data_IF_150905355123
#
_entry.id   IF_150905355123
#
_cell.length_a   1.000
_cell.length_b   1.000
_cell.length_c   1.000
_cell.angle_alpha   90.00
_cell.angle_beta   90.00
_cell.angle_gamma   90.00
#
_symmetry.space_group_name_H-M   'P 1'
#
loop_
_entity.id
_entity.type
_entity.pdbx_description
1 polymer ?
#
# COMPACT_ATOMS: atom_id res chain seq x y z
N UNK A 1 16.18 -28.35 23.52
CA UNK A 1 15.94 -26.71 23.52
C UNK A 1 14.86 -26.90 21.95
N UNK A 2 13.61 -26.71 21.63
CA UNK A 2 13.53 -26.61 20.28
C UNK A 2 13.75 -25.04 20.13
N UNK A 3 14.74 -25.38 18.87
CA UNK A 3 14.95 -24.08 18.20
C UNK A 3 13.60 -22.99 18.04
N UNK A 4 13.10 -22.22 18.33
CA UNK A 4 11.90 -21.20 17.26
C UNK A 4 12.14 -20.71 16.35
N UNK A 5 11.58 -21.32 15.49
CA UNK A 5 11.51 -21.60 13.75
C UNK A 5 10.65 -20.12 13.78
N UNK A 6 12.05 -19.08 13.35
CA UNK A 6 11.02 -17.62 13.63
C UNK A 6 10.09 -17.66 12.47
N UNK A 7 8.99 -17.45 12.37
CA UNK A 7 8.23 -17.08 11.23
C UNK A 7 8.66 -16.14 10.20
N UNK A 8 8.29 -16.32 9.27
CA UNK A 8 9.10 -15.31 7.99
C UNK A 8 7.74 -14.25 7.98
N UNK A 9 8.59 -12.88 8.12
CA UNK A 9 7.57 -11.48 8.24
C UNK A 9 6.52 -11.57 7.34
N UNK A 10 5.68 -10.92 7.96
CA UNK A 10 4.54 -10.31 6.53
C UNK A 10 4.80 -9.44 5.69
N UNK A 11 4.68 -9.45 4.33
CA UNK A 11 4.82 -8.21 3.42
C UNK A 11 3.77 -7.79 3.54
N UNK A 12 4.17 -6.37 3.20
CA UNK A 12 3.13 -5.16 3.53
C UNK A 12 4.01 -4.39 2.29
N UNK A 13 2.77 -3.78 1.67
CA UNK A 13 2.85 -2.90 0.17
C UNK A 13 2.44 -1.76 0.72
N UNK A 14 3.25 -0.59 0.68
CA UNK A 14 2.98 0.57 1.18
C UNK A 14 2.34 1.80 0.21
N UNK A 15 1.44 1.98 -0.37
CA UNK A 15 1.10 3.08 -1.07
C UNK A 15 1.21 4.46 -0.68
N UNK A 16 1.37 5.21 -1.55
CA UNK A 16 1.91 6.46 -1.73
C UNK A 16 1.09 7.39 -0.67
N UNK A 17 -0.44 7.12 -0.34
CA UNK A 17 -1.37 8.13 0.51
C UNK A 17 -0.77 7.95 2.14
N UNK A 18 -0.02 6.42 2.14
CA UNK A 18 0.21 6.57 3.48
C UNK A 18 1.73 6.99 3.30
N UNK A 19 2.55 6.74 2.70
CA UNK A 19 4.12 7.78 2.81
C UNK A 19 3.84 9.47 2.89
N UNK A 20 2.72 10.05 1.87
CA UNK A 20 2.23 11.03 2.02
C UNK A 20 1.73 11.85 3.54
N UNK A 21 0.91 11.15 4.37
CA UNK A 21 0.40 11.41 5.32
C UNK A 21 1.77 10.65 6.52
N UNK A 22 2.59 10.43 6.81
CA UNK A 22 3.69 10.16 7.45
C UNK A 22 4.59 10.87 7.51
N UNK A 23 4.76 11.29 6.02
CA UNK A 23 5.59 12.90 6.18
C UNK A 23 5.35 14.13 5.61
N UNK A 24 4.07 14.41 5.75
CA UNK A 24 3.10 15.53 5.72
C UNK A 24 3.46 16.69 6.76
N UNK A 25 3.33 18.14 6.59
CA UNK A 25 3.58 18.92 7.81
C UNK A 25 1.90 18.64 8.39
N UNK A 26 1.95 19.05 9.52
CA UNK A 26 0.63 18.78 10.36
C UNK A 26 -0.95 19.50 9.95
N UNK A 27 -1.55 18.79 9.21
CA UNK A 27 -2.93 19.02 8.90
C UNK A 27 -4.04 19.95 10.09
N UNK A 28 -4.54 21.05 9.66
CA UNK A 28 -5.31 21.80 10.63
C UNK A 28 -7.12 20.94 10.24
N UNK A 29 -7.20 20.24 9.16
CA UNK A 29 -8.05 19.12 9.20
C UNK A 29 -7.63 18.18 10.17
N UNK A 30 -8.87 17.87 10.89
CA UNK A 30 -8.64 17.14 12.23
C UNK A 30 -8.68 15.85 11.44
N UNK A 31 -9.57 15.23 10.68
CA UNK A 31 -9.23 14.26 9.75
C UNK A 31 -8.61 13.66 9.35
N UNK A 32 -7.65 14.57 8.17
CA UNK A 32 -6.39 14.84 7.65
C UNK A 32 -5.42 14.35 9.09
N UNK A 33 -5.26 15.02 9.79
CA UNK A 33 -4.43 15.29 11.32
C UNK A 33 -4.50 13.80 11.80
N UNK A 34 -5.11 13.10 11.85
CA UNK A 34 -5.48 11.72 12.55
C UNK A 34 -4.97 10.83 12.01
N UNK A 35 -5.27 10.98 10.60
CA UNK A 35 -4.01 10.09 9.56
C UNK A 35 -2.99 10.16 9.70
N UNK A 36 -2.09 11.19 9.43
CA UNK A 36 -1.23 11.62 9.38
C UNK A 36 -0.13 11.23 10.67
N UNK A 37 -1.19 11.38 12.41
CA UNK A 37 0.03 10.73 12.86
C UNK A 37 -0.32 8.84 13.19
N UNK A 38 -1.47 8.39 13.03
CA UNK A 38 -1.45 6.92 12.73
C UNK A 38 -0.37 6.73 11.56
N UNK A 39 -0.53 7.13 10.36
CA UNK A 39 0.85 6.92 9.31
C UNK A 39 2.12 7.04 9.98
N UNK A 40 2.55 7.64 10.55
CA UNK A 40 3.81 8.37 11.03
C UNK A 40 3.99 6.78 12.08
N UNK A 41 3.14 7.04 12.91
CA UNK A 41 3.43 6.41 13.97
C UNK A 41 2.81 4.35 13.57
N UNK A 42 2.57 4.30 12.38
CA UNK A 42 2.69 2.72 11.59
C UNK A 42 3.56 2.59 11.54
N UNK A 43 3.88 3.54 10.05
CA UNK A 43 5.28 3.09 9.38
C UNK A 43 7.01 3.50 10.20
N UNK A 44 6.91 3.99 11.34
CA UNK A 44 8.04 3.80 12.35
C UNK A 44 8.14 2.48 13.12
N UNK A 45 7.15 1.84 13.52
CA UNK A 45 7.00 0.88 14.46
C UNK A 45 6.78 -0.46 13.34
N UNK A 46 6.12 -0.56 11.94
CA UNK A 46 5.82 -1.56 11.24
C UNK A 46 7.26 -2.52 11.05
N UNK A 47 8.44 -1.56 10.28
CA UNK A 47 9.11 -2.59 9.97
C UNK A 47 10.28 -3.49 11.36
N UNK A 48 9.75 -3.58 12.45
CA UNK A 48 10.01 -4.26 13.36
C UNK A 48 9.09 -5.96 13.48
N UNK A 49 7.83 -5.93 12.92
CA UNK A 49 7.18 -6.75 12.59
C UNK A 49 6.69 -7.24 11.54
N UNK A 50 7.11 -6.46 10.15
CA UNK A 50 6.69 -6.40 8.79
C UNK A 50 7.57 -6.32 7.95
N UNK A 51 8.24 -6.85 6.65
CA UNK A 51 8.52 -6.83 5.53
C UNK A 51 8.24 -5.58 4.92
N UNK A 52 8.52 -4.30 5.00
CA UNK A 52 7.85 -3.44 3.93
C UNK A 52 8.74 -2.68 2.48
N UNK A 53 6.97 -3.08 1.77
CA UNK A 53 7.51 -2.65 0.29
C UNK A 53 7.13 -1.32 -0.27
N UNK A 54 8.06 -0.63 -1.22
CA UNK A 54 7.22 0.30 -2.19
C UNK A 54 7.31 0.00 -3.46
N UNK A 55 6.71 0.63 -4.34
CA UNK A 55 7.27 0.35 -6.05
C UNK A 55 7.55 1.95 -6.78
N UNK A 56 8.20 1.33 -7.57
CA UNK A 56 8.82 2.61 -8.78
C UNK A 56 7.56 3.40 -8.65
N UNK A 57 6.02 3.32 -8.86
CA UNK A 57 5.12 3.31 -9.25
C UNK A 57 5.45 4.88 -7.82
N UNK A 58 5.23 4.07 -6.37
CA UNK A 58 4.97 5.02 -5.44
C UNK A 58 6.50 6.37 -5.39
N UNK A 59 7.37 5.54 -5.77
CA UNK A 59 8.21 6.77 -5.97
C UNK A 59 8.26 7.83 -7.07
N UNK A 60 7.73 7.30 -8.32
CA UNK A 60 7.14 8.42 -9.20
C UNK A 60 5.72 9.46 -8.73
N UNK A 61 5.20 8.90 -7.81
CA UNK A 61 4.21 9.80 -7.29
C UNK A 61 4.58 10.53 -6.30
N UNK A 62 6.00 10.03 -5.53
CA UNK A 62 6.01 10.71 -4.52
C UNK A 62 6.87 11.96 -4.61
N UNK A 63 7.07 11.98 -5.89
CA UNK A 63 8.88 13.18 -6.57
C UNK A 63 7.60 14.46 -7.12
N UNK A 64 6.21 14.46 -7.29
CA UNK A 64 5.01 15.44 -7.70
C UNK A 64 4.81 16.07 -6.77
N UNK A 65 4.16 17.61 -6.60
CA UNK A 65 4.25 18.62 -5.86
C UNK A 65 5.03 19.33 -5.39
N UNK A 66 5.48 20.11 -3.74
CA UNK A 66 6.37 20.59 -3.39
C UNK A 66 7.61 19.95 -3.21
N UNK A 67 8.83 21.42 -3.38
CA UNK A 67 10.17 20.03 -3.52
C UNK A 67 10.33 19.74 -2.29
N UNK A 68 9.92 20.29 -1.26
CA UNK A 68 10.56 20.16 0.33
C UNK A 68 9.59 18.68 0.93
N UNK A 69 8.22 18.85 0.52
CA UNK A 69 7.16 17.21 0.68
C UNK A 69 8.01 16.24 -0.28
N UNK A 70 8.25 16.33 -1.31
CA UNK A 70 8.71 15.43 -2.07
C UNK A 70 10.20 14.75 -1.52
N UNK A 71 11.06 15.58 -0.96
CA UNK A 71 12.20 15.48 -0.33
C UNK A 71 12.23 14.51 0.86
N UNK A 72 11.04 14.83 1.39
CA UNK A 72 10.71 14.08 3.11
C UNK A 72 10.02 12.74 2.33
N UNK A 73 8.86 12.57 1.24
CA UNK A 73 8.45 11.32 0.94
C UNK A 73 9.64 10.26 0.26
N UNK A 74 10.79 10.79 -0.48
CA UNK A 74 11.49 9.96 -0.87
C UNK A 74 12.46 9.53 0.05
N UNK A 75 13.09 10.20 0.95
CA UNK A 75 13.46 10.03 2.52
C UNK A 75 13.00 8.97 3.27
N UNK A 76 11.84 8.96 3.29
CA UNK A 76 10.93 7.72 4.10
C UNK A 76 11.16 6.55 3.10
N UNK A 77 11.39 6.85 1.80
CA UNK A 77 11.33 5.32 0.81
C UNK A 77 12.47 4.86 1.08
N UNK A 78 13.45 5.07 1.19
CA UNK A 78 14.82 5.02 1.60
C UNK A 78 15.11 3.57 1.87
N UNK A 79 13.85 3.18 3.00
CA UNK A 79 14.30 1.80 3.75
C UNK A 79 13.27 1.21 3.53
N UNK A 80 12.63 1.30 2.71
CA UNK A 80 11.49 -0.25 1.99
C UNK A 80 12.13 -0.65 0.97
N UNK A 81 12.41 -1.61 0.21
CA UNK A 81 12.18 -2.38 -1.00
C UNK A 81 11.43 -2.33 -1.82
N UNK A 82 12.03 -1.56 -3.10
CA UNK A 82 11.45 -0.82 -4.32
C UNK A 82 10.92 -2.29 -5.26
N UNK A 83 9.24 -2.12 -5.72
CA UNK A 83 8.47 -3.49 -6.46
C UNK A 83 8.98 -2.65 -8.01
N UNK A 84 9.10 -3.62 -8.86
CA UNK A 84 8.62 -3.21 -10.14
C UNK A 84 7.28 -3.58 -10.90
N UNK A 85 6.92 -2.67 -11.69
CA UNK A 85 5.64 -3.05 -11.83
C UNK A 85 5.89 -3.54 -13.38
N UNK A 86 6.28 -5.22 -13.66
CA UNK A 86 6.66 -5.93 -14.52
C UNK A 86 4.90 -5.88 -15.55
N UNK A 87 5.36 -6.86 -16.82
CA UNK A 87 3.81 -6.82 -17.92
C UNK A 87 2.87 -7.62 -16.83
N UNK A 88 3.09 -8.58 -15.85
CA UNK A 88 2.38 -9.21 -15.35
C UNK A 88 1.57 -8.08 -14.41
N UNK A 89 2.40 -7.40 -13.69
CA UNK A 89 1.07 -6.56 -13.17
C UNK A 89 0.89 -5.46 -13.89
N UNK A 90 1.10 -4.94 -15.08
CA UNK A 90 0.56 -4.31 -16.19
C UNK A 90 -0.63 -4.82 -16.72
N UNK A 91 -0.67 -6.19 -17.25
CA UNK A 91 -1.99 -7.38 -17.59
C UNK A 91 -3.03 -7.15 -16.57
N UNK A 92 -2.56 -7.15 -15.18
CA UNK A 92 -3.34 -7.64 -14.12
C UNK A 92 -4.13 -6.12 -14.01
N UNK A 93 -3.34 -5.11 -14.20
CA UNK A 93 -3.75 -3.21 -14.05
C UNK A 93 -5.26 -3.56 -14.79
N UNK A 94 -4.78 -3.68 -15.91
CA UNK A 94 -5.99 -4.31 -17.56
C UNK A 94 -7.21 -4.73 -16.95
N UNK A 95 -6.94 -5.75 -16.07
CA UNK A 95 -7.74 -6.56 -16.05
C UNK A 95 -9.01 -6.03 -14.83
N UNK A 96 -8.42 -5.47 -13.91
CA UNK A 96 -9.09 -4.53 -12.66
C UNK A 96 -9.79 -2.87 -13.14
N UNK A 97 -9.53 -2.64 -14.72
CA UNK A 97 -10.02 -1.82 -15.00
C UNK A 97 -11.35 -2.18 -15.92
N UNK A 98 -10.72 -3.04 -16.68
CA UNK A 98 -11.78 -3.70 -17.71
C UNK A 98 -13.09 -4.07 -16.97
N UNK A 99 -12.56 -4.78 -15.93
CA UNK A 99 -13.80 -5.54 -15.09
C UNK A 99 -14.70 -4.13 -14.08
N UNK A 100 -13.95 -2.96 -13.66
CA UNK A 100 -14.97 -1.58 -13.21
C UNK A 100 -14.67 -2.06 -12.02
N UNK A 101 -13.60 -3.20 -11.66
CA UNK A 101 -13.12 -2.75 -10.27
C UNK A 101 -11.86 -1.66 -9.86
N UNK A 102 -11.67 -0.65 -10.64
CA UNK A 102 -11.25 0.63 -10.69
C UNK A 102 -11.36 1.53 -11.62
N UNK A 103 -12.24 2.62 -11.92
CA UNK A 103 -12.19 3.16 -13.21
C UNK A 103 -11.08 3.91 -13.76
N UNK A 104 -11.67 3.94 -15.06
CA UNK A 104 -10.61 3.41 -16.05
C UNK A 104 -9.79 5.31 -16.24
N UNK A 105 -10.13 5.85 -15.85
CA UNK A 105 -9.51 7.45 -15.80
C UNK A 105 -8.44 7.80 -14.06
N UNK A 106 -8.23 6.35 -13.78
CA UNK A 106 -7.45 6.01 -12.60
C UNK A 106 -6.30 4.55 -12.79
N UNK A 107 -5.45 4.36 -13.77
CA UNK A 107 -5.28 3.58 -14.41
C UNK A 107 -3.75 3.16 -12.89
N UNK A 108 -3.43 4.52 -12.85
CA UNK A 108 -2.14 4.06 -11.41
C UNK A 108 -2.50 3.30 -10.04
N UNK A 109 -4.13 3.84 -10.14
CA UNK A 109 -4.74 2.84 -8.37
C UNK A 109 -4.57 1.51 -9.00
N UNK A 110 -5.31 0.87 -10.15
CA UNK A 110 -5.01 -0.21 -10.62
C UNK A 110 -3.77 -1.33 -10.55
N UNK A 111 -2.74 -0.41 -11.18
CA UNK A 111 -1.33 -0.59 -10.70
C UNK A 111 -0.82 -1.41 -9.61
N UNK A 112 -1.23 0.10 -8.66
CA UNK A 112 -0.56 -0.56 -7.32
C UNK A 112 -1.21 -1.88 -6.61
N UNK A 113 -2.70 -1.91 -6.98
CA UNK A 113 -3.17 -3.19 -6.69
C UNK A 113 -2.32 -4.49 -7.04
N UNK A 114 -2.38 -4.08 -8.56
CA UNK A 114 -1.49 -4.97 -9.50
C UNK A 114 -0.11 -5.66 -9.12
N UNK A 115 0.46 -4.66 -8.77
CA UNK A 115 1.90 -4.82 -8.04
C UNK A 115 1.95 -5.42 -6.86
N UNK A 116 1.27 -5.17 -5.88
CA UNK A 116 1.37 -5.75 -4.82
C UNK A 116 0.83 -6.99 -4.95
N UNK A 117 -0.48 -7.57 -5.77
CA UNK A 117 -0.76 -8.92 -6.10
C UNK A 117 0.43 -9.43 -6.67
N UNK A 118 0.93 -9.18 -8.07
CA UNK A 118 1.83 -10.14 -8.59
C UNK A 118 3.69 -10.70 -7.84
N UNK A 119 3.74 -9.92 -6.61
CA UNK A 119 4.53 -9.44 -5.93
C UNK A 119 4.14 -10.65 -4.75
N UNK A 120 3.42 -11.34 -4.52
CA UNK A 120 2.68 -11.89 -3.19
C UNK A 120 2.39 -10.94 -2.17
N UNK A 121 2.37 -9.88 -1.77
CA UNK A 121 2.21 -8.90 -0.91
C UNK A 121 1.05 -9.38 0.30
N UNK A 122 1.28 -9.92 1.73
CA UNK A 122 -0.02 -10.34 2.39
C UNK A 122 -0.68 -9.03 2.45
N UNK A 123 -0.52 -7.89 2.85
CA UNK A 123 -1.06 -6.46 3.06
C UNK A 123 -0.96 -5.51 1.75
N UNK A 124 -1.76 -4.75 1.45
CA UNK A 124 -1.75 -3.42 0.51
C UNK A 124 -2.46 -2.57 1.75
N UNK A 125 -1.56 -1.57 1.83
CA UNK A 125 -1.67 -0.61 2.80
C UNK A 125 -2.00 0.92 2.26
N UNK A 126 -3.22 1.42 2.36
CA UNK A 126 -3.64 3.18 1.65
C UNK A 126 -4.89 3.76 2.34
N UNK A 127 -4.89 4.68 2.53
CA UNK A 127 -6.10 6.04 2.58
C UNK A 127 -6.69 5.96 0.95
N UNK A 128 -6.52 5.74 0.49
CA UNK A 128 -7.36 5.36 -0.59
C UNK A 128 -8.46 5.03 -0.96
N UNK A 129 -9.86 5.63 -0.01
CA UNK A 129 -11.15 5.17 0.18
C UNK A 129 -11.68 4.83 -1.19
N UNK A 130 -11.43 5.98 -2.09
CA UNK A 130 -12.41 5.73 -3.26
C UNK A 130 -11.72 4.71 -4.40
N UNK A 131 -10.51 4.43 -4.35
CA UNK A 131 -10.46 3.34 -5.56
C UNK A 131 -9.60 2.21 -5.02
N UNK A 132 -9.03 1.83 -3.94
CA UNK A 132 -8.23 0.78 -3.55
C UNK A 132 -8.67 0.68 -2.19
N UNK A 133 -8.85 1.18 -0.99
CA UNK A 133 -9.47 0.64 0.52
C UNK A 133 -10.58 0.96 0.29
N UNK A 134 -11.92 0.65 -0.59
CA UNK A 134 -13.13 0.75 -0.77
C UNK A 134 -13.88 -1.00 -0.29
N UNK A 135 -14.42 -0.76 0.92
CA UNK A 135 -15.33 -1.83 0.79
C UNK A 135 -16.27 -2.41 -0.31
N UNK A 136 -16.87 -1.53 -0.66
CA UNK A 136 -17.83 -1.96 -2.32
C UNK A 136 -17.01 -2.27 -3.58
N UNK A 137 -15.84 -2.34 -3.55
CA UNK A 137 -15.18 -2.60 -4.81
C UNK A 137 -13.98 -3.76 -4.34
N UNK A 138 -13.49 -3.85 -3.24
CA UNK A 138 -12.45 -5.27 -2.48
C UNK A 138 -12.95 -6.48 -2.98
N UNK A 139 -14.09 -6.79 -2.75
CA UNK A 139 -14.82 -8.36 -2.92
C UNK A 139 -14.13 -8.50 -5.04
N UNK A 140 -14.79 -7.17 -5.59
CA UNK A 140 -14.61 -7.52 -6.83
C UNK A 140 -13.03 -7.24 -7.41
N UNK A 141 -11.91 -6.87 -6.93
CA UNK A 141 -10.56 -6.64 -7.19
C UNK A 141 -10.25 -8.00 -6.70
N UNK A 142 -10.83 -8.61 -5.20
CA UNK A 142 -10.23 -9.98 -5.01
C UNK A 142 -10.66 -10.82 -5.80
N UNK A 143 -11.44 -10.80 -7.07
CA UNK A 143 -12.54 -11.85 -7.33
C UNK A 143 -11.37 -11.83 -8.76
N UNK A 144 -11.31 -10.67 -9.40
CA UNK A 144 -10.37 -10.33 -10.77
C UNK A 144 -9.32 -10.88 -10.36
N UNK A 145 -8.24 -10.62 -9.26
CA UNK A 145 -7.01 -10.84 -9.16
C UNK A 145 -7.15 -12.71 -8.75
N UNK A 146 -8.35 -13.32 -8.27
CA UNK A 146 -7.77 -15.06 -7.54
C UNK A 146 -8.61 -15.59 -9.62
N UNK A 147 -8.55 -14.94 -10.54
CA UNK A 147 -9.50 -15.27 -11.53
C UNK A 147 -8.37 -15.66 -12.64
N UNK A 148 -7.60 -14.64 -12.19
CA UNK A 148 -6.32 -14.40 -13.08
C UNK A 148 -5.06 -15.42 -12.23
N UNK A 149 -5.33 -16.04 -11.54
CA UNK A 149 -4.15 -17.08 -10.96
C UNK A 149 -3.58 -16.21 -9.54
N UNK A 150 -3.91 -15.24 -9.34
CA UNK A 150 -3.62 -14.60 -8.30
C UNK A 150 -3.76 -14.20 -6.62
N UNK A 151 -3.15 -14.24 -6.09
CA UNK A 151 -3.82 -13.88 -4.32
C UNK A 151 -3.65 -12.42 -4.32
N UNK A 152 -5.13 -12.39 -3.89
CA UNK A 152 -5.20 -10.73 -3.63
C UNK A 152 -4.67 -10.44 -1.89
N UNK A 153 -4.10 -9.38 -2.22
CA UNK A 153 -3.49 -8.76 -0.65
C UNK A 153 -4.41 -8.56 -0.59
N UNK A 154 -4.55 -8.85 1.37
CA UNK A 154 -5.63 -7.81 2.31
C UNK A 154 -5.31 -6.48 1.93
N UNK A 155 -6.31 -5.72 1.81
CA UNK A 155 -6.32 -4.18 1.73
C UNK A 155 -7.09 -3.69 2.63
N UNK A 156 -5.70 -3.15 3.34
CA UNK A 156 -6.55 -1.95 4.82
C UNK A 156 -5.83 -0.97 4.49
N UNK A 157 -5.82 -0.05 5.78
CA UNK A 157 -5.50 0.97 6.33
C UNK A 157 -4.11 0.67 7.19
N UNK A 158 -3.47 1.80 7.81
CA UNK A 158 -1.97 1.84 8.54
C UNK A 158 -2.72 1.57 9.96
N UNK A 159 -4.03 1.83 10.42
CA UNK A 159 -4.62 1.36 12.10
C UNK A 159 -5.39 0.27 11.95
N UNK A 160 -6.01 -0.42 10.92
CA UNK A 160 -6.21 -1.84 10.83
C UNK A 160 -4.96 -3.03 11.04
N UNK A 161 -4.07 -2.50 10.78
CA UNK A 161 -2.50 -3.38 11.02
C UNK A 161 -2.23 -2.45 12.76
N UNK A 162 -2.45 -1.64 13.24
CA UNK A 162 -2.11 -1.49 14.71
C UNK A 162 -2.65 -2.32 15.73
N UNK A 163 -4.05 -2.42 15.67
CA UNK A 163 -4.91 -2.79 16.63
C UNK A 163 -4.93 -4.71 16.93
N UNK A 164 -3.68 -4.90 16.45
CA UNK A 164 -3.51 -6.69 16.66
C UNK A 164 -2.49 -7.17 17.63
N UNK A 165 -2.25 -6.21 18.48
CA UNK A 165 -1.25 -7.36 19.94
C UNK A 165 -1.26 -6.98 21.02
N UNK A 166 -2.52 -6.23 21.31
CA UNK A 166 -3.14 -6.23 22.64
C UNK A 166 -3.98 -7.44 23.19
N UNK A 167 -3.33 -7.91 24.29
CA UNK A 167 -3.94 -9.10 25.00
C UNK A 167 -5.70 -9.18 24.96
#
# INVERSE_FOLDING_TARGET
MAEEVEQPKKKVYVETTVVSDATALPSKDLVLAGRQVVSREWLDSAKVKYELYSSFLVRRESLKGDPDAAARRIAALTNLRELQADEHAQRLAMKLLDGKAVPKEYPDDALHIATAAINEMDYLVSWNFRHITNAQTIPLVKRICETNGYRCPEICTPQMLQGGDEP
#
